data_IF_720456142915
#
_entry.id   IF_720456142915
#
_cell.length_a   1.000
_cell.length_b   1.000
_cell.length_c   1.000
_cell.angle_alpha   90.00
_cell.angle_beta   90.00
_cell.angle_gamma   90.00
#
_symmetry.space_group_name_H-M   'P 1'
#
loop_
_entity.id
_entity.type
_entity.pdbx_description
1 polymer ?
#
# COMPACT_ATOMS: atom_id res chain seq x y z
N UNK A 1 36.35 -8.96 -1.48
CA UNK A 1 36.44 -7.69 -2.16
C UNK A 1 35.82 -6.70 -1.69
N UNK A 2 35.46 -5.33 -2.60
CA UNK A 2 34.79 -3.68 -2.38
C UNK A 2 33.16 -4.85 -2.25
N UNK A 3 32.07 -4.56 -1.19
CA UNK A 3 31.24 -4.66 -1.54
C UNK A 3 30.49 -3.43 -2.40
N UNK A 4 29.23 -3.76 -3.09
CA UNK A 4 28.73 -2.46 -4.08
C UNK A 4 27.48 -2.45 -3.22
N UNK A 5 27.60 -0.66 -2.76
CA UNK A 5 26.40 0.23 -2.12
C UNK A 5 25.53 1.04 -3.19
N UNK A 6 24.14 0.51 -3.46
CA UNK A 6 23.44 1.69 -4.07
C UNK A 6 22.53 2.17 -3.44
N UNK A 7 22.42 3.74 -3.53
CA UNK A 7 21.22 4.10 -2.68
C UNK A 7 20.26 5.61 -3.09
N UNK A 8 19.30 5.04 -3.58
CA UNK A 8 18.33 6.14 -3.76
C UNK A 8 18.20 7.07 -3.12
N UNK A 9 18.28 8.51 -4.08
CA UNK A 9 18.55 9.73 -3.65
C UNK A 9 17.67 10.18 -2.83
N UNK A 10 16.27 9.94 -2.91
CA UNK A 10 15.21 10.43 -2.39
C UNK A 10 14.41 9.83 -0.93
N UNK A 11 13.31 10.35 -0.99
CA UNK A 11 12.91 9.73 0.73
C UNK A 11 14.15 10.39 2.07
N UNK A 12 13.28 10.19 2.98
CA UNK A 12 13.80 10.33 4.43
C UNK A 12 14.96 9.86 4.84
N UNK A 13 16.20 10.36 4.82
CA UNK A 13 17.59 9.66 5.08
C UNK A 13 17.70 9.35 6.78
N UNK A 14 16.96 9.45 7.40
CA UNK A 14 16.81 9.63 8.70
C UNK A 14 16.17 7.86 8.97
N UNK A 15 15.19 7.86 7.83
CA UNK A 15 14.81 5.96 7.82
C UNK A 15 14.85 5.12 6.38
N UNK A 16 16.10 4.51 6.71
CA UNK A 16 16.57 3.71 5.62
C UNK A 16 15.75 1.94 5.83
N UNK A 17 15.32 2.11 4.55
CA UNK A 17 14.85 0.01 4.64
C UNK A 17 16.36 -0.62 3.10
N UNK A 18 16.85 -1.24 3.69
CA UNK A 18 17.85 -1.60 3.38
C UNK A 18 17.61 -2.89 2.38
N UNK A 19 18.18 -3.24 1.24
CA UNK A 19 18.01 -4.54 0.53
C UNK A 19 19.38 -5.14 0.09
N UNK A 20 19.42 -6.34 0.31
CA UNK A 20 20.47 -7.18 -0.20
C UNK A 20 20.62 -8.59 -0.34
N UNK A 21 21.86 -8.71 -1.20
CA UNK A 21 21.97 -10.42 -1.32
C UNK A 21 23.76 -10.02 -1.76
N UNK A 22 24.27 -11.60 -1.78
CA UNK A 22 25.56 -11.69 -1.22
C UNK A 22 25.66 -11.90 -3.20
N UNK A 23 27.27 -11.53 -3.93
CA UNK A 23 27.43 -11.94 -5.69
C UNK A 23 28.83 -12.31 -5.65
N UNK A 24 29.43 -12.86 -4.19
CA UNK A 24 29.83 -14.22 -4.64
C UNK A 24 29.49 -15.36 -4.63
N UNK A 25 30.36 -16.35 -4.76
CA UNK A 25 29.79 -17.95 -4.66
C UNK A 25 30.99 -18.79 -4.65
N UNK A 26 31.04 -20.14 -4.16
CA UNK A 26 31.74 -21.07 -4.11
C UNK A 26 33.23 -21.15 -5.40
N UNK A 27 34.14 -22.16 -5.06
CA UNK A 27 35.01 -22.37 -6.37
C UNK A 27 34.60 -23.52 -6.65
N UNK A 28 33.72 -24.03 -6.53
CA UNK A 28 33.11 -25.33 -6.73
C UNK A 28 31.86 -24.99 -8.15
N UNK A 29 31.44 -23.94 -8.47
CA UNK A 29 30.27 -23.85 -9.37
C UNK A 29 30.06 -22.38 -9.64
N UNK A 30 29.03 -22.01 -10.65
CA UNK A 30 28.76 -20.91 -11.03
C UNK A 30 27.92 -19.84 -10.67
N UNK A 31 27.38 -20.88 -9.47
CA UNK A 31 26.72 -19.82 -8.20
C UNK A 31 25.30 -19.10 -8.90
N UNK A 32 24.88 -20.16 -9.81
CA UNK A 32 23.17 -18.96 -10.57
C UNK A 32 22.42 -19.19 -9.71
N UNK A 33 22.06 -20.18 -8.86
CA UNK A 33 20.86 -19.85 -7.26
C UNK A 33 21.65 -19.40 -6.52
N UNK A 34 22.72 -19.65 -6.09
CA UNK A 34 23.11 -19.23 -5.01
C UNK A 34 25.07 -18.56 -5.16
N UNK A 35 24.53 -17.35 -5.39
CA UNK A 35 23.33 -16.28 -5.55
C UNK A 35 22.73 -15.42 -6.39
N UNK A 36 23.29 -15.35 -7.28
CA UNK A 36 22.66 -14.97 -8.62
C UNK A 36 21.48 -14.74 -9.17
N UNK A 37 21.03 -15.85 -8.41
CA UNK A 37 19.52 -15.55 -8.47
C UNK A 37 18.85 -14.17 -7.30
N UNK A 38 19.51 -14.30 -6.33
CA UNK A 38 18.76 -13.07 -4.70
C UNK A 38 19.49 -11.65 -5.79
N UNK A 39 21.14 -12.10 -5.94
CA UNK A 39 21.55 -10.96 -7.06
C UNK A 39 20.69 -10.02 -7.94
N UNK A 40 20.19 -11.15 -8.90
CA UNK A 40 19.60 -10.67 -10.00
C UNK A 40 18.29 -9.99 -9.84
N UNK A 41 17.95 -10.80 -9.01
CA UNK A 41 16.24 -10.11 -8.82
C UNK A 41 16.22 -9.09 -8.04
N UNK A 42 17.59 -8.74 -7.43
CA UNK A 42 17.49 -7.86 -6.26
C UNK A 42 18.08 -6.26 -7.37
N UNK A 43 18.59 -6.43 -8.35
CA UNK A 43 19.54 -5.86 -9.05
C UNK A 43 18.07 -5.35 -10.40
N UNK A 44 17.18 -6.01 -10.93
CA UNK A 44 15.68 -5.78 -11.42
C UNK A 44 15.40 -4.91 -10.77
N UNK A 45 15.01 -5.50 -9.87
CA UNK A 45 13.91 -4.62 -8.53
C UNK A 45 14.85 -3.15 -8.34
N UNK A 46 16.05 -2.88 -8.35
CA UNK A 46 16.32 -1.38 -8.10
C UNK A 46 16.52 -0.82 -9.59
N UNK A 47 16.35 -1.53 -10.46
CA UNK A 47 16.57 -0.81 -11.95
C UNK A 47 15.01 -0.28 -12.20
N UNK A 48 14.04 -1.13 -11.82
CA UNK A 48 12.47 -0.64 -11.72
C UNK A 48 11.87 0.05 -11.25
N UNK A 49 12.52 0.31 -9.51
CA UNK A 49 12.63 1.48 -9.01
C UNK A 49 12.79 3.02 -9.59
N UNK A 50 14.06 2.32 -10.07
CA UNK A 50 14.63 3.82 -10.90
C UNK A 50 13.48 4.24 -12.27
N UNK A 51 13.22 3.23 -13.13
CA UNK A 51 12.48 3.38 -14.15
C UNK A 51 11.06 3.88 -13.70
N UNK A 52 10.58 3.60 -12.41
CA UNK A 52 9.14 4.05 -12.27
C UNK A 52 9.47 5.81 -11.44
N UNK A 53 10.11 5.58 -11.01
CA UNK A 53 10.97 6.96 -10.51
C UNK A 53 9.74 8.05 -9.71
N UNK A 54 9.04 6.71 -8.59
CA UNK A 54 8.55 7.06 -7.53
C UNK A 54 8.46 8.38 -6.71
N UNK A 55 7.54 8.84 -6.03
CA UNK A 55 7.62 10.03 -4.85
C UNK A 55 8.12 8.74 -3.62
N UNK A 56 9.19 9.43 -2.88
CA UNK A 56 10.13 7.79 -1.90
C UNK A 56 9.49 8.64 -0.89
N UNK A 57 8.83 8.02 -0.15
CA UNK A 57 8.17 8.31 1.60
C UNK A 57 10.01 8.34 2.66
N UNK A 58 10.55 7.01 2.46
CA UNK A 58 11.58 6.62 3.25
C UNK A 58 12.58 6.10 2.05
N UNK A 59 14.06 6.34 2.60
CA UNK A 59 15.04 6.04 2.05
C UNK A 59 15.56 4.52 1.46
N UNK A 60 16.19 4.21 0.41
CA UNK A 60 16.10 2.59 -0.24
C UNK A 60 17.50 2.83 -0.09
N UNK A 61 18.51 1.66 0.24
CA UNK A 61 19.85 1.23 -0.11
C UNK A 61 19.53 0.18 -0.68
N UNK A 62 20.49 -0.64 -1.61
CA UNK A 62 20.86 -1.81 -1.82
C UNK A 62 22.25 -2.51 -2.17
N UNK A 63 22.99 -3.44 -1.24
CA UNK A 63 24.12 -3.80 -1.06
C UNK A 63 23.97 -5.50 -1.59
N UNK A 64 25.14 -5.41 -2.69
CA UNK A 64 25.41 -6.68 -3.04
C UNK A 64 27.05 -7.03 -2.26
N UNK A 65 26.88 -7.73 -2.00
CA UNK A 65 28.03 -8.51 -0.58
C UNK A 65 29.23 -9.51 -1.22
N UNK A 66 30.46 -9.02 -0.47
CA UNK A 66 31.37 -10.03 -1.11
C UNK A 66 31.54 -11.05 -0.03
N UNK A 67 32.37 -12.02 -0.16
CA UNK A 67 33.03 -12.92 0.82
C UNK A 67 31.98 -13.51 2.07
N UNK A 68 30.93 -13.35 1.66
CA UNK A 68 29.07 -14.57 2.58
C UNK A 68 30.10 -15.71 2.53
N UNK A 69 30.42 -16.51 1.52
CA UNK A 69 30.53 -18.06 1.52
C UNK A 69 31.90 -18.31 2.12
N UNK A 70 32.99 -17.15 2.98
CA UNK A 70 33.70 -16.90 3.66
C UNK A 70 33.76 -17.02 4.69
N UNK A 71 32.54 -16.38 5.75
CA UNK A 71 32.00 -16.07 6.92
C UNK A 71 31.45 -15.26 6.63
N UNK A 72 30.32 -14.17 5.96
CA UNK A 72 29.80 -13.33 5.59
C UNK A 72 30.45 -12.20 6.51
N UNK A 73 31.93 -11.67 5.52
CA UNK A 73 32.61 -10.89 6.14
C UNK A 73 32.26 -9.52 5.01
N UNK A 74 31.53 -9.54 3.88
CA UNK A 74 31.43 -8.11 3.76
C UNK A 74 29.88 -7.15 4.14
N UNK A 75 29.06 -7.92 4.39
CA UNK A 75 28.36 -7.61 5.13
C UNK A 75 28.66 -7.52 6.85
N UNK A 76 29.00 -7.97 7.33
CA UNK A 76 29.62 -8.07 8.84
C UNK A 76 30.71 -6.52 8.88
N UNK A 77 31.46 -6.87 7.94
CA UNK A 77 32.70 -5.66 7.59
C UNK A 77 31.56 -3.92 7.77
N UNK A 78 30.23 -4.02 6.95
CA UNK A 78 29.72 -3.43 6.73
C UNK A 78 28.95 -2.85 7.26
N UNK A 79 28.11 -3.26 7.99
CA UNK A 79 27.19 -3.31 9.20
C UNK A 79 28.57 -2.73 10.53
N UNK A 80 29.80 -2.92 11.26
CA UNK A 80 30.44 -2.60 11.87
C UNK A 80 31.27 -1.58 12.01
N UNK A 81 31.47 -1.00 10.16
CA UNK A 81 32.02 0.41 10.10
C UNK A 81 31.01 1.38 10.25
N UNK A 82 29.79 0.98 10.10
CA UNK A 82 28.75 2.02 10.59
C UNK A 82 29.19 2.89 11.96
N UNK A 83 29.05 4.43 11.72
CA UNK A 83 28.52 4.45 13.34
C UNK A 83 27.53 4.42 14.01
N UNK A 84 27.44 4.54 15.09
CA UNK A 84 25.83 3.98 16.21
C UNK A 84 24.86 4.60 15.20
N UNK A 85 24.54 5.58 14.88
CA UNK A 85 24.08 6.72 14.74
C UNK A 85 23.72 6.56 13.01
N UNK A 86 24.34 5.77 12.14
CA UNK A 86 23.99 5.44 10.89
C UNK A 86 23.50 4.08 10.72
N UNK A 87 23.82 3.38 11.72
CA UNK A 87 23.20 1.53 11.82
C UNK A 87 21.76 2.61 12.74
N UNK A 88 21.59 3.26 13.35
CA UNK A 88 20.16 3.20 13.89
C UNK A 88 19.41 3.80 13.00
N UNK A 89 19.23 4.50 11.76
CA UNK A 89 18.50 4.52 10.30
C UNK A 89 18.26 3.92 9.65
N UNK A 90 19.02 2.32 9.83
CA UNK A 90 18.27 1.47 9.25
C UNK A 90 17.02 0.82 9.68
N UNK A 91 16.00 0.78 9.21
CA UNK A 91 14.63 0.34 9.62
C UNK A 91 14.49 -1.46 9.60
N UNK A 92 15.31 -1.72 8.56
CA UNK A 92 14.67 -3.62 8.34
C UNK A 92 16.18 -3.08 7.05
N UNK A 93 16.63 -4.46 7.37
CA UNK A 93 17.12 -4.84 6.24
C UNK A 93 16.54 -6.39 5.99
N UNK A 94 16.56 -6.55 4.17
CA UNK A 94 15.93 -7.37 3.53
C UNK A 94 16.62 -8.18 2.91
N UNK A 95 17.14 -9.46 3.36
CA UNK A 95 17.92 -10.20 2.65
C UNK A 95 17.33 -11.66 1.38
N UNK A 96 17.95 -11.62 0.30
CA UNK A 96 17.75 -12.56 -0.88
C UNK A 96 18.38 -13.49 -1.52
N UNK A 97 18.95 -15.08 -0.56
CA UNK A 97 19.45 -16.05 -0.79
C UNK A 97 18.79 -16.85 -1.14
N UNK A 98 19.45 -17.68 -2.42
CA UNK A 98 18.43 -18.63 -2.91
C UNK A 98 17.39 -18.56 -3.03
N UNK A 99 16.91 -18.17 -3.57
CA UNK A 99 15.53 -17.64 -4.70
C UNK A 99 14.91 -17.93 -5.28
N UNK A 100 15.51 -19.45 -6.02
CA UNK A 100 15.11 -19.75 -7.20
C UNK A 100 15.27 -21.72 -6.97
N UNK A 101 15.67 -22.32 -6.18
CA UNK A 101 15.84 -23.62 -6.00
C UNK A 101 15.22 -24.72 -6.74
N UNK A 102 15.13 -25.23 -7.85
CA UNK A 102 14.89 -25.93 -8.36
C UNK A 102 13.47 -26.92 -7.84
N UNK A 103 13.83 -27.65 -6.92
CA UNK A 103 12.76 -28.46 -6.15
C UNK A 103 12.33 -27.30 -4.45
N UNK A 104 12.41 -25.68 -4.58
CA UNK A 104 11.86 -24.90 -3.21
C UNK A 104 10.95 -25.23 -3.02
N UNK A 105 11.30 -24.54 -1.71
CA UNK A 105 10.03 -24.07 -0.98
C UNK A 105 9.70 -22.93 -1.02
N UNK A 106 8.66 -22.37 0.12
CA UNK A 106 8.63 -20.74 0.04
C UNK A 106 8.96 -20.18 1.34
N UNK A 107 10.18 -19.87 2.07
CA UNK A 107 10.59 -19.63 3.12
C UNK A 107 10.74 -18.02 3.20
N UNK A 108 10.29 -17.79 4.39
CA UNK A 108 10.56 -16.56 5.43
C UNK A 108 11.79 -16.19 6.12
N UNK A 109 12.57 -15.07 6.07
CA UNK A 109 13.09 -15.11 8.01
C UNK A 109 12.25 -14.45 8.49
N UNK A 110 12.48 -14.91 10.13
CA UNK A 110 11.85 -13.98 10.59
C UNK A 110 10.12 -14.11 10.60
N UNK A 111 9.30 -14.57 9.58
CA UNK A 111 8.08 -15.43 9.31
C UNK A 111 7.38 -13.67 10.06
N UNK A 112 7.19 -14.09 11.74
CA UNK A 112 6.23 -13.35 12.66
C UNK A 112 7.11 -12.19 12.76
N UNK A 113 7.91 -11.42 12.36
CA UNK A 113 8.61 -10.11 12.85
C UNK A 113 7.75 -8.88 12.19
N UNK A 114 7.84 -7.63 12.49
CA UNK A 114 6.89 -6.45 11.16
C UNK A 114 7.64 -6.85 10.45
N UNK A 115 9.26 -7.31 10.23
CA UNK A 115 9.87 -6.53 9.07
C UNK A 115 9.16 -7.85 7.93
N UNK A 116 8.93 -8.86 7.89
CA UNK A 116 8.02 -10.00 7.31
C UNK A 116 7.29 -9.55 6.95
N UNK A 117 6.53 -8.77 7.58
CA UNK A 117 5.01 -8.56 7.67
C UNK A 117 4.54 -8.40 5.74
N UNK A 118 5.07 -7.50 4.79
CA UNK A 118 4.59 -7.26 3.75
C UNK A 118 5.03 -8.15 3.01
N UNK A 119 6.07 -9.11 3.08
CA UNK A 119 6.89 -10.24 2.43
C UNK A 119 5.67 -11.87 2.75
N UNK A 120 5.10 -11.66 3.82
CA UNK A 120 4.25 -12.56 4.14
C UNK A 120 2.88 -12.30 3.76
N UNK A 121 2.47 -11.21 3.14
CA UNK A 121 1.53 -10.57 2.80
C UNK A 121 1.13 -11.11 1.27
N UNK A 122 1.97 -10.36 0.62
CA UNK A 122 2.66 -11.02 -0.90
C UNK A 122 2.49 -12.18 -1.15
N UNK A 123 3.39 -13.19 -0.49
CA UNK A 123 3.24 -14.77 -1.00
C UNK A 123 1.79 -15.18 -0.25
N UNK A 124 0.72 -14.76 1.22
CA UNK A 124 0.01 -15.34 1.53
C UNK A 124 -1.34 -14.68 0.41
N UNK A 125 -0.75 -13.65 -0.55
CA UNK A 125 -1.95 -13.46 -1.30
C UNK A 125 -2.04 -14.33 -2.79
N UNK A 126 -0.71 -14.58 -2.72
CA UNK A 126 -0.26 -16.34 -3.46
C UNK A 126 -1.22 -17.39 -3.00
N UNK A 127 -1.59 -17.52 -2.21
CA UNK A 127 -2.25 -18.69 -1.45
C UNK A 127 -1.28 -20.17 -1.14
N UNK A 128 0.46 -19.32 -1.23
CA UNK A 128 1.47 -20.36 -0.77
C UNK A 128 1.96 -20.45 0.63
N UNK A 129 1.47 -20.16 1.39
CA UNK A 129 1.19 -20.29 3.04
C UNK A 129 2.80 -20.69 3.34
N UNK A 130 3.40 -19.56 3.04
CA UNK A 130 4.97 -19.53 3.24
C UNK A 130 5.16 -19.94 4.93
N UNK A 131 6.56 -20.44 5.20
CA UNK A 131 7.12 -20.96 6.47
C UNK A 131 8.43 -20.33 6.60
N UNK A 132 8.69 -20.65 7.48
CA UNK A 132 10.06 -19.76 8.37
C UNK A 132 10.89 -20.70 7.93
N UNK A 133 11.89 -20.54 7.74
CA UNK A 133 13.46 -20.27 7.02
C UNK A 133 14.04 -20.52 8.18
N UNK A 134 14.06 -22.00 8.75
CA UNK A 134 15.15 -22.62 9.49
C UNK A 134 16.31 -23.15 9.35
N UNK A 135 16.27 -23.64 7.78
CA UNK A 135 17.65 -23.81 7.09
C UNK A 135 18.85 -22.84 7.15
N UNK A 136 18.86 -21.33 6.83
CA UNK A 136 19.59 -20.64 6.21
C UNK A 136 19.31 -19.77 7.78
N UNK A 137 19.04 -20.12 9.23
CA UNK A 137 19.02 -18.78 10.01
C UNK A 137 20.24 -18.79 10.67
N UNK A 138 20.75 -17.83 10.51
CA UNK A 138 22.50 -17.45 11.12
C UNK A 138 22.93 -17.44 10.24
N UNK A 139 23.14 -18.13 8.78
CA UNK A 139 23.96 -18.32 7.56
C UNK A 139 23.92 -17.38 6.61
N UNK A 140 23.36 -16.19 6.16
CA UNK A 140 23.56 -15.06 5.35
C UNK A 140 23.75 -13.78 5.85
N UNK A 141 23.95 -12.70 5.08
CA UNK A 141 24.17 -11.83 5.11
C UNK A 141 23.23 -11.08 6.31
N UNK A 142 22.11 -11.23 6.32
CA UNK A 142 20.95 -10.81 7.25
C UNK A 142 21.51 -10.69 8.48
N UNK A 143 22.37 -11.93 9.06
CA UNK A 143 22.56 -12.77 10.52
C UNK A 143 23.79 -11.47 10.82
N UNK A 144 24.57 -10.62 9.77
CA UNK A 144 25.80 -9.50 10.38
C UNK A 144 24.30 -8.34 10.95
N UNK A 145 23.46 -8.09 10.37
CA UNK A 145 22.56 -7.24 10.98
C UNK A 145 22.14 -7.35 11.98
N UNK A 146 21.68 -8.22 12.56
CA UNK A 146 21.06 -9.20 13.31
C UNK A 146 21.84 -9.01 14.72
N UNK A 147 22.95 -8.74 14.66
CA UNK A 147 24.15 -8.91 15.62
C UNK A 147 24.20 -7.40 16.27
N UNK A 148 23.96 -6.46 15.61
CA UNK A 148 24.11 -5.43 15.88
C UNK A 148 22.15 -4.75 16.23
N UNK A 149 21.32 -5.33 16.37
CA UNK A 149 19.96 -5.13 16.33
C UNK A 149 19.09 -4.81 15.36
N UNK A 150 19.60 -4.63 14.57
CA UNK A 150 19.01 -3.94 13.23
C UNK A 150 17.79 -5.25 12.75
N UNK A 151 16.34 -4.80 12.80
CA UNK A 151 15.42 -5.77 12.18
C UNK A 151 15.64 -6.49 10.67
N UNK A 152 15.40 -8.02 10.74
CA UNK A 152 15.77 -8.52 9.23
C UNK A 152 14.77 -9.07 9.13
N UNK A 153 14.56 -9.39 7.08
CA UNK A 153 13.61 -10.68 6.55
C UNK A 153 13.89 -11.07 5.88
N UNK A 154 13.59 -11.54 5.02
CA UNK A 154 14.45 -12.70 3.66
C UNK A 154 13.33 -13.33 2.85
N UNK A 155 13.76 -13.73 1.58
CA UNK A 155 13.31 -14.68 1.19
C UNK A 155 14.28 -15.35 0.86
N UNK A 156 13.99 -16.59 1.42
CA UNK A 156 14.72 -17.85 0.72
C UNK A 156 13.63 -19.33 0.23
N UNK A 157 14.05 -20.19 -1.05
CA UNK A 157 13.71 -21.32 -1.23
C UNK A 157 14.54 -22.71 -0.88
N UNK A 158 15.60 -22.53 -0.03
CA UNK A 158 16.02 -23.62 0.18
C UNK A 158 17.16 -23.73 0.25
N UNK A 159 17.97 -24.88 0.40
CA UNK A 159 19.51 -25.17 0.13
C UNK A 159 19.28 -27.12 0.11
N UNK A 160 20.03 -27.36 0.97
CA UNK A 160 20.63 -28.72 0.82
C UNK A 160 19.42 -29.91 1.66
N UNK A 161 18.58 -29.00 2.28
CA UNK A 161 17.55 -29.98 3.20
C UNK A 161 16.83 -30.64 2.69
N UNK A 162 15.98 -31.70 3.04
CA UNK A 162 15.30 -32.11 1.94
C UNK A 162 13.94 -31.88 2.33
N UNK A 163 12.68 -31.59 1.45
CA UNK A 163 11.54 -31.34 1.11
C UNK A 163 10.68 -32.24 1.68
N UNK A 164 9.60 -32.03 2.41
CA UNK A 164 8.83 -32.92 3.47
C UNK A 164 8.02 -33.29 2.42
N UNK A 165 7.18 -34.19 2.91
CA UNK A 165 5.62 -34.27 1.92
C UNK A 165 4.85 -33.66 2.28
N UNK A 166 4.72 -33.44 3.12
CA UNK A 166 3.72 -31.68 3.30
C UNK A 166 3.80 -30.88 2.90
N UNK A 167 5.19 -30.74 2.86
CA UNK A 167 5.32 -29.47 1.56
C UNK A 167 5.30 -29.61 0.26
N UNK A 168 5.86 -30.98 -0.17
CA UNK A 168 5.30 -31.27 -1.40
C UNK A 168 4.27 -31.40 -1.75
N UNK A 169 3.17 -31.75 -0.95
CA UNK A 169 1.50 -31.82 -1.08
C UNK A 169 1.35 -29.87 -1.72
N UNK A 170 1.80 -29.29 -0.83
CA UNK A 170 1.52 -27.82 -0.95
C UNK A 170 2.25 -26.85 -2.12
N UNK A 171 3.62 -27.42 -2.39
CA UNK A 171 3.81 -26.64 -3.11
C UNK A 171 4.92 -27.11 -4.32
N UNK A 172 4.25 -28.41 -4.48
CA UNK A 172 4.51 -29.25 -5.73
C UNK A 172 6.38 -29.87 -4.99
N UNK A 173 6.93 -30.84 -6.47
CA UNK A 173 8.22 -30.72 -6.48
C UNK A 173 8.22 -32.49 -6.09
N UNK A 174 9.30 -32.60 -5.42
CA UNK A 174 9.51 -34.13 -5.04
C UNK A 174 10.10 -34.25 -3.18
N UNK A 175 9.39 -34.74 -2.49
CA UNK A 175 9.17 -34.97 -1.24
C UNK A 175 10.55 -35.80 -1.57
N UNK A 176 11.22 -35.74 -0.19
CA UNK A 176 12.71 -36.54 0.04
C UNK A 176 13.92 -35.96 -0.71
N UNK A 177 13.55 -35.27 -1.82
CA UNK A 177 14.82 -34.64 -2.22
C UNK A 177 15.39 -32.96 -1.75
N UNK A 178 16.46 -32.63 -1.78
CA UNK A 178 17.10 -31.64 -1.46
C UNK A 178 16.41 -30.46 -2.32
N UNK A 179 15.90 -28.92 -1.63
CA UNK A 179 15.00 -28.03 -2.42
C UNK A 179 15.61 -27.59 -3.42
N UNK A 180 17.43 -27.57 -3.29
CA UNK A 180 18.83 -27.51 -4.35
C UNK A 180 19.42 -28.64 -4.15
N UNK A 181 19.26 -30.05 -5.53
CA UNK A 181 20.36 -30.81 -5.38
C UNK A 181 22.14 -30.38 -5.90
N UNK A 182 21.79 -28.96 -5.96
CA UNK A 182 23.25 -28.58 -6.76
C UNK A 182 23.92 -27.20 -6.45
N UNK A 183 23.19 -27.33 -4.37
CA UNK A 183 23.83 -26.41 -3.59
C UNK A 183 25.28 -26.42 -3.76
N UNK A 184 26.46 -25.48 -3.26
CA UNK A 184 27.53 -25.38 -3.90
C UNK A 184 28.67 -26.54 -4.57
N UNK A 185 27.66 -26.71 -5.74
CA UNK A 185 28.32 -27.54 -6.67
C UNK A 185 28.66 -27.28 -8.13
N UNK A 186 28.95 -27.80 -9.07
CA UNK A 186 29.57 -27.11 -10.38
C UNK A 186 28.12 -27.19 -11.02
N UNK A 187 26.94 -27.43 -10.56
CA UNK A 187 25.75 -27.93 -11.62
C UNK A 187 24.60 -26.74 -11.23
N UNK A 188 25.22 -25.74 -10.17
CA UNK A 188 24.67 -24.78 -9.91
C UNK A 188 24.86 -23.77 -11.01
N UNK A 189 24.15 -23.82 -12.33
CA UNK A 189 24.25 -23.36 -13.38
C UNK A 189 22.75 -22.84 -14.13
N UNK A 190 22.69 -21.95 -14.92
CA UNK A 190 21.27 -21.54 -15.58
C UNK A 190 20.54 -22.44 -15.70
N UNK A 191 20.84 -23.70 -15.93
CA UNK A 191 19.65 -24.85 -15.91
C UNK A 191 18.89 -24.83 -14.51
N UNK A 192 19.77 -24.96 -13.03
CA UNK A 192 19.24 -24.85 -11.94
C UNK A 192 18.25 -24.11 -11.20
N UNK A 193 17.82 -23.34 -12.11
CA UNK A 193 16.86 -21.88 -12.26
C UNK A 193 15.58 -22.47 -11.91
N UNK A 194 14.58 -22.60 -10.74
CA UNK A 194 12.87 -22.36 -10.88
C UNK A 194 12.35 -21.14 -11.06
N UNK A 195 12.15 -20.57 -12.74
CA UNK A 195 11.77 -19.90 -12.94
C UNK A 195 10.47 -19.25 -12.48
N UNK A 196 9.44 -19.87 -11.89
CA UNK A 196 8.45 -19.65 -11.35
C UNK A 196 8.51 -18.77 -9.92
N UNK A 197 9.60 -19.62 -9.32
CA UNK A 197 9.95 -19.16 -7.91
C UNK A 197 10.62 -17.81 -7.79
N UNK A 198 11.47 -18.05 -8.74
CA UNK A 198 12.71 -16.70 -9.11
C UNK A 198 11.63 -15.09 -9.54
N UNK A 199 10.47 -15.34 -10.52
CA UNK A 199 9.60 -14.14 -10.29
C UNK A 199 8.55 -14.14 -9.15
N UNK A 200 8.07 -15.15 -8.24
CA UNK A 200 7.44 -14.61 -7.16
C UNK A 200 8.53 -13.88 -6.45
N UNK A 201 9.26 -14.43 -6.06
CA UNK A 201 10.37 -13.74 -5.39
C UNK A 201 10.87 -12.19 -5.40
N UNK A 202 11.16 -12.16 -7.09
CA UNK A 202 11.06 -10.81 -7.49
C UNK A 202 10.52 -9.53 -6.88
N UNK A 203 8.51 -10.14 -7.52
CA UNK A 203 7.40 -9.32 -7.60
C UNK A 203 7.15 -9.00 -5.94
N UNK A 204 7.51 -9.53 -5.02
CA UNK A 204 7.90 -10.09 -3.43
C UNK A 204 8.72 -9.13 -2.99
N UNK A 205 9.79 -8.78 -3.58
CA UNK A 205 10.87 -7.87 -3.67
C UNK A 205 10.04 -6.33 -4.00
N UNK A 206 10.03 -6.22 -4.97
CA UNK A 206 8.93 -5.24 -5.21
C UNK A 206 8.17 -4.83 -4.42
N UNK A 207 7.30 -5.72 -3.97
CA UNK A 207 6.03 -5.24 -3.22
C UNK A 207 6.38 -5.22 -2.02
N UNK A 208 7.43 -5.29 -0.92
CA UNK A 208 8.43 -4.99 -0.07
C UNK A 208 8.79 -3.70 -0.05
N UNK A 209 9.35 -3.17 -1.26
CA UNK A 209 10.04 -2.15 -1.50
C UNK A 209 9.33 -1.06 -1.45
N UNK A 210 8.15 -1.16 -2.16
CA UNK A 210 7.09 -0.59 -2.33
C UNK A 210 5.96 0.15 -0.85
N UNK A 211 5.82 -0.82 -0.26
CA UNK A 211 5.41 -0.69 0.64
C UNK A 211 6.26 -0.42 2.39
N UNK A 212 7.26 -0.47 2.28
CA UNK A 212 8.47 -0.09 2.81
C UNK A 212 8.58 1.96 2.62
N UNK A 213 8.99 1.95 1.68
CA UNK A 213 9.50 3.15 1.10
C UNK A 213 9.00 4.14 0.10
N UNK A 214 8.51 3.29 -0.79
CA UNK A 214 7.20 4.32 -1.80
C UNK A 214 6.72 5.05 -1.08
N UNK A 215 6.06 6.46 -1.21
CA UNK A 215 4.99 7.30 -0.99
C UNK A 215 4.01 6.89 -2.05
N UNK A 216 3.05 5.74 -1.27
CA UNK A 216 1.70 5.91 -2.29
C UNK A 216 0.75 6.46 -1.88
N UNK A 217 0.76 7.81 -1.22
CA UNK A 217 -0.62 8.45 -1.00
C UNK A 217 -1.17 8.05 0.19
N UNK A 218 -0.79 6.43 0.77
CA UNK A 218 -1.52 5.28 1.82
C UNK A 218 -0.66 5.12 3.00
N UNK A 219 0.47 5.79 3.05
CA UNK A 219 1.34 5.19 3.60
C UNK A 219 2.18 6.26 5.06
N UNK A 220 1.10 6.36 6.31
CA UNK A 220 1.26 6.77 7.28
C UNK A 220 0.49 8.45 8.13
N UNK A 221 -0.53 8.46 8.50
CA UNK A 221 -1.15 9.71 8.94
C UNK A 221 -2.46 9.88 8.28
N UNK A 222 -2.50 9.82 6.75
CA UNK A 222 -4.04 10.09 6.18
C UNK A 222 -4.75 8.75 5.83
N UNK A 223 -5.81 8.31 6.87
CA UNK A 223 -6.69 7.28 7.36
C UNK A 223 -7.74 7.94 7.23
N UNK A 224 -8.71 8.32 6.18
CA UNK A 224 -9.33 8.86 5.68
C UNK A 224 -11.00 7.87 5.71
N UNK A 225 -10.89 6.10 5.89
CA UNK A 225 -11.73 5.22 5.96
C UNK A 225 -12.51 5.94 7.29
N UNK A 226 -13.93 6.07 6.85
CA UNK A 226 -14.94 5.97 7.67
C UNK A 226 -14.82 7.71 8.70
N UNK A 227 -14.14 8.19 8.21
CA UNK A 227 -14.04 9.65 8.99
C UNK A 227 -15.27 10.24 8.57
N UNK A 228 -16.23 10.38 6.84
CA UNK A 228 -17.52 10.64 6.98
C UNK A 228 -18.06 9.36 7.18
N UNK A 229 -19.20 9.40 8.69
CA UNK A 229 -20.39 8.00 9.01
C UNK A 229 -21.43 8.43 8.56
N UNK A 230 -21.75 6.90 8.36
CA UNK A 230 -23.17 7.19 7.61
C UNK A 230 -23.49 7.91 6.16
N UNK A 231 -21.88 7.56 5.59
CA UNK A 231 -21.98 8.73 4.24
C UNK A 231 -23.10 8.26 3.16
N UNK A 232 -23.31 7.00 2.91
CA UNK A 232 -24.34 6.25 1.88
C UNK A 232 -26.28 6.35 3.08
N UNK A 233 -25.93 6.88 4.50
CA UNK A 233 -27.40 7.11 4.73
C UNK A 233 -27.95 6.17 5.17
N UNK A 234 -27.43 4.61 5.27
CA UNK A 234 -28.06 3.45 5.46
C UNK A 234 -28.36 3.20 6.89
N UNK A 235 -27.88 3.61 7.81
CA UNK A 235 -27.89 3.83 8.94
C UNK A 235 -28.53 4.90 9.81
N UNK A 236 -29.84 5.25 9.51
CA UNK A 236 -30.72 5.88 9.99
C UNK A 236 -30.61 7.24 9.65
N UNK A 237 -30.48 8.56 10.58
CA UNK A 237 -29.98 9.84 10.49
C UNK A 237 -28.69 9.82 10.99
N UNK A 238 -28.53 9.62 12.17
CA UNK A 238 -26.64 10.14 12.76
C UNK A 238 -26.13 9.32 12.24
N UNK A 239 -25.17 10.26 12.57
CA UNK A 239 -24.25 11.10 13.00
C UNK A 239 -24.97 12.63 12.54
N UNK A 240 -25.71 12.52 11.35
CA UNK A 240 -26.24 13.92 10.56
C UNK A 240 -27.17 15.01 11.45
N UNK A 241 -27.12 16.17 11.25
CA UNK A 241 -27.58 17.17 12.29
C UNK A 241 -28.39 17.84 11.17
N UNK A 242 -28.94 19.15 11.37
CA UNK A 242 -29.91 19.80 10.52
C UNK A 242 -31.06 19.06 10.53
N UNK A 243 -31.75 19.64 8.99
CA UNK A 243 -32.65 18.86 8.23
C UNK A 243 -32.65 17.10 7.97
N UNK A 244 -32.25 16.65 9.25
CA UNK A 244 -32.29 15.14 8.91
C UNK A 244 -33.73 14.34 8.53
N UNK A 245 -34.66 14.87 8.64
CA UNK A 245 -36.18 14.25 8.00
C UNK A 245 -35.81 14.22 6.49
N UNK A 246 -34.80 14.76 5.70
CA UNK A 246 -34.54 14.57 4.50
C UNK A 246 -33.91 13.45 4.19
N UNK A 247 -33.03 12.68 5.45
CA UNK A 247 -32.49 11.18 5.16
C UNK A 247 -33.74 10.10 4.95
N UNK A 248 -33.58 9.72 4.19
CA UNK A 248 -34.84 8.21 3.62
C UNK A 248 -35.07 8.12 2.70
N UNK A 249 -35.65 6.71 2.47
CA UNK A 249 -36.50 5.93 1.07
C UNK A 249 -37.30 6.83 0.71
N UNK A 250 -36.87 7.51 -0.38
CA UNK A 250 -38.52 8.70 -0.78
C UNK A 250 -38.62 7.92 -2.14
N UNK A 251 -40.41 8.07 -2.04
CA UNK A 251 -40.77 7.75 -3.64
C UNK A 251 -40.89 8.61 -4.66
N UNK A 252 -40.33 7.97 -5.93
CA UNK A 252 -39.99 8.97 -6.97
C UNK A 252 -38.32 9.15 -7.42
N UNK A 253 -37.88 8.71 -6.61
CA UNK A 253 -36.05 8.89 -6.43
C UNK A 253 -35.48 7.24 -6.29
N UNK A 254 -34.45 7.25 -6.68
CA UNK A 254 -34.10 6.04 -6.50
C UNK A 254 -32.28 6.64 -5.92
N UNK A 255 -31.95 5.99 -5.03
CA UNK A 255 -30.56 6.46 -4.02
C UNK A 255 -29.71 5.72 -5.36
N UNK A 256 -28.40 6.18 -5.25
CA UNK A 256 -26.97 5.85 -5.91
C UNK A 256 -26.24 4.81 -5.40
N UNK A 257 -26.77 4.18 -3.80
CA UNK A 257 -26.04 3.11 -3.09
C UNK A 257 -26.95 2.73 -2.48
N UNK A 258 -27.22 1.97 -1.95
CA UNK A 258 -28.09 1.12 -0.47
C UNK A 258 -29.50 1.29 -1.14
N UNK A 259 -30.16 1.77 -0.07
CA UNK A 259 -31.62 2.01 -0.21
C UNK A 259 -32.21 3.24 0.15
N UNK A 260 -31.08 3.76 0.65
CA UNK A 260 -31.81 4.91 1.58
C UNK A 260 -30.74 6.63 0.84
N UNK A 261 -31.06 7.71 1.04
CA UNK A 261 -30.45 8.53 0.86
C UNK A 261 -30.71 10.11 1.27
N UNK A 262 -30.09 11.73 1.46
CA UNK A 262 -30.23 12.70 1.14
C UNK A 262 -31.52 13.39 0.68
N UNK A 263 -32.65 13.52 0.58
CA UNK A 263 -33.35 14.51 -0.32
C UNK A 263 -33.45 15.95 0.25
N UNK A 264 -32.76 17.20 -0.43
CA UNK A 264 -32.88 18.05 0.25
C UNK A 264 -33.75 19.36 -0.56
N UNK A 265 -34.16 19.85 -0.20
CA UNK A 265 -35.07 20.95 -1.46
C UNK A 265 -36.41 20.14 -2.16
N UNK A 266 -36.52 20.49 -3.38
CA UNK A 266 -37.59 19.96 -4.50
C UNK A 266 -39.29 20.24 -3.50
N UNK A 267 -39.57 21.42 -2.70
CA UNK A 267 -40.30 21.83 -2.08
C UNK A 267 -41.16 22.62 -3.12
N UNK A 268 -41.14 22.86 -4.15
CA UNK A 268 -41.30 23.98 -4.87
C UNK A 268 -42.24 25.47 -4.39
N UNK A 269 -41.70 25.45 -3.20
CA UNK A 269 -41.82 26.96 -2.30
C UNK A 269 -40.42 27.29 -1.67
N UNK A 270 -39.96 28.43 -1.28
CA UNK A 270 -39.08 29.04 -0.65
C UNK A 270 -38.63 28.21 0.60
N UNK A 271 -37.10 27.52 0.79
CA UNK A 271 -36.85 26.93 1.70
C UNK A 271 -35.42 26.77 1.89
N UNK A 272 -34.64 26.41 2.45
CA UNK A 272 -33.37 26.16 2.97
C UNK A 272 -33.01 24.96 4.06
N UNK A 273 -32.49 24.38 3.62
CA UNK A 273 -32.29 22.86 4.03
C UNK A 273 -31.01 22.44 4.23
N UNK A 274 -30.45 21.76 5.16
CA UNK A 274 -28.82 21.63 5.50
C UNK A 274 -28.88 20.14 5.56
N UNK A 275 -27.40 19.62 5.53
CA UNK A 275 -27.33 18.55 6.93
C UNK A 275 -25.77 18.77 7.06
N UNK A 276 -25.31 18.29 8.22
CA UNK A 276 -24.19 18.81 8.76
C UNK A 276 -23.49 17.40 9.51
N UNK A 277 -21.98 17.37 9.54
CA UNK A 277 -21.31 16.18 10.17
C UNK A 277 -20.10 16.98 10.29
N UNK A 278 -19.81 17.21 11.74
CA UNK A 278 -18.54 16.84 12.04
C UNK A 278 -17.11 15.60 11.59
N UNK A 279 -16.29 16.06 10.67
CA UNK A 279 -15.58 15.33 10.51
C UNK A 279 -13.82 15.77 10.79
N UNK A 280 -12.88 14.85 11.01
CA UNK A 280 -11.36 14.69 11.17
C UNK A 280 -10.94 14.27 10.01
N UNK A 281 -10.00 15.93 9.29
CA UNK A 281 -9.42 15.34 8.31
C UNK A 281 -7.68 15.00 9.42
N UNK A 282 -7.44 13.62 8.67
CA UNK A 282 -6.21 13.34 9.06
C UNK A 282 -5.01 14.61 9.22
N UNK A 283 -4.34 14.33 9.98
CA UNK A 283 -2.66 15.26 9.87
C UNK A 283 -2.15 14.61 8.62
N UNK A 284 -1.90 13.39 8.57
CA UNK A 284 -0.81 13.33 7.03
C UNK A 284 -1.55 12.94 5.81
N UNK A 285 -2.49 14.07 5.32
CA UNK A 285 -3.12 14.24 4.37
C UNK A 285 -2.05 14.80 3.86
N UNK A 286 -1.26 14.64 2.66
CA UNK A 286 -0.73 15.30 1.62
C UNK A 286 -1.94 16.09 0.36
N UNK A 287 -2.82 15.01 0.13
CA UNK A 287 -4.03 15.26 -0.14
C UNK A 287 -5.63 14.87 0.41
N UNK A 288 -6.81 15.55 0.18
CA UNK A 288 -7.67 15.08 0.76
C UNK A 288 -9.23 15.34 -0.07
N UNK A 289 -9.69 14.93 -0.87
CA UNK A 289 -10.91 15.08 -1.36
C UNK A 289 -12.16 14.31 -0.89
N UNK A 290 -12.92 15.17 -0.06
CA UNK A 290 -14.46 14.57 -0.20
C UNK A 290 -15.36 14.92 -1.31
N UNK A 291 -15.66 13.67 -1.41
CA UNK A 291 -16.34 12.70 -2.32
C UNK A 291 -18.35 12.84 -2.32
N UNK A 292 -18.93 13.19 -3.74
CA UNK A 292 -20.15 12.79 -2.85
C UNK A 292 -20.75 12.64 -4.48
N UNK A 293 -22.22 11.79 -4.11
CA UNK A 293 -22.72 11.65 -5.79
C UNK A 293 -23.90 12.93 -5.81
N UNK A 294 -24.38 13.46 -6.20
CA UNK A 294 -25.22 14.37 -6.43
C UNK A 294 -26.34 14.25 -7.72
N UNK A 295 -27.34 14.15 -7.60
CA UNK A 295 -28.26 14.13 -8.38
C UNK A 295 -29.04 15.54 -8.33
N UNK A 296 -29.33 16.41 -9.25
CA UNK A 296 -29.86 17.34 -9.19
C UNK A 296 -30.96 17.29 -10.40
N UNK A 297 -32.40 17.52 -9.60
CA UNK A 297 -33.75 16.99 -10.37
C UNK A 297 -34.65 18.67 -10.16
N UNK A 298 -35.00 19.34 -11.49
CA UNK A 298 -35.49 19.95 -11.76
C UNK A 298 -36.70 20.56 -12.89
N UNK A 299 -37.33 20.96 -12.37
CA UNK A 299 -38.44 21.31 -13.12
C UNK A 299 -38.24 23.18 -13.51
N UNK A 300 -37.11 23.57 -13.25
CA UNK A 300 -36.47 24.94 -14.25
C UNK A 300 -35.56 24.26 -15.12
N UNK A 301 -35.85 25.64 -16.35
CA UNK A 301 -35.34 25.37 -17.83
C UNK A 301 -34.84 26.82 -17.52
N UNK A 302 -33.56 26.02 -18.70
CA UNK A 302 -33.00 27.79 -19.23
C UNK A 302 -31.58 27.74 -18.34
N UNK A 303 -30.77 28.99 -18.27
CA UNK A 303 -29.34 29.05 -17.90
C UNK A 303 -29.49 30.05 -16.20
N UNK A 304 -30.43 30.10 -16.00
CA UNK A 304 -30.65 30.92 -14.85
C UNK A 304 -30.61 30.20 -13.39
N UNK A 305 -29.47 30.19 -12.75
CA UNK A 305 -29.53 29.08 -11.21
C UNK A 305 -30.39 30.39 -10.25
N UNK A 306 -31.51 29.65 -10.36
CA UNK A 306 -32.86 30.30 -9.03
C UNK A 306 -32.08 29.22 -7.72
N UNK A 307 -32.29 27.83 -7.88
CA UNK A 307 -31.93 27.16 -6.63
C UNK A 307 -30.54 26.70 -6.49
N UNK A 308 -29.99 26.67 -5.49
CA UNK A 308 -28.79 26.24 -5.16
C UNK A 308 -28.09 25.59 -4.32
N UNK A 309 -26.93 24.73 -4.71
CA UNK A 309 -26.46 23.73 -3.47
C UNK A 309 -25.12 24.29 -2.73
N UNK A 310 -25.12 24.10 -1.56
CA UNK A 310 -23.31 24.42 -1.16
C UNK A 310 -22.70 23.50 -0.19
N UNK A 311 -21.60 23.01 -0.97
CA UNK A 311 -20.53 22.40 0.03
C UNK A 311 -19.73 23.36 0.97
N UNK A 312 -20.13 22.97 2.44
CA UNK A 312 -18.71 24.03 3.06
C UNK A 312 -17.93 22.92 4.40
N UNK A 313 -16.66 23.26 4.21
CA UNK A 313 -16.18 23.47 5.53
C UNK A 313 -16.20 24.41 6.84
N UNK A 314 -16.46 24.09 7.79
CA UNK A 314 -16.37 25.38 8.57
C UNK A 314 -17.44 26.71 7.74
N UNK A 315 -16.58 27.83 8.28
CA UNK A 315 -17.10 28.94 7.61
C UNK A 315 -16.56 28.84 5.77
N UNK A 316 -16.15 28.12 4.96
CA UNK A 316 -15.78 28.16 4.03
C UNK A 316 -16.54 27.37 2.85
N UNK A 317 -17.17 28.60 1.97
CA UNK A 317 -17.58 28.08 0.82
C UNK A 317 -16.78 26.58 -0.35
N UNK A 318 -16.86 25.60 -0.35
CA UNK A 318 -16.04 24.86 -1.45
C UNK A 318 -16.38 24.77 -2.56
N UNK A 319 -17.90 24.29 -2.51
CA UNK A 319 -18.67 24.28 -4.15
C UNK A 319 -20.10 24.94 -4.04
N UNK A 320 -20.29 25.55 -5.04
CA UNK A 320 -22.04 26.25 -5.24
C UNK A 320 -22.31 25.28 -6.79
N UNK A 321 -23.62 24.84 -6.73
CA UNK A 321 -24.23 24.24 -8.05
C UNK A 321 -25.41 24.64 -7.52
N UNK A 322 -26.14 24.33 -9.17
CA UNK A 322 -27.54 24.90 -8.89
C UNK A 322 -28.57 24.14 -9.62
N UNK A 323 -29.73 24.27 -10.42
CA UNK A 323 -30.78 23.47 -11.27
C UNK A 323 -29.94 23.50 -12.11
N UNK A 324 -29.36 24.39 -12.55
CA UNK A 324 -28.52 24.53 -14.39
C UNK A 324 -27.89 23.74 -14.21
N UNK A 325 -26.92 23.00 -13.08
CA UNK A 325 -26.60 21.65 -13.35
C UNK A 325 -27.05 20.54 -13.44
N UNK A 326 -28.41 20.23 -13.78
CA UNK A 326 -29.17 19.71 -13.51
C UNK A 326 -28.52 18.07 -15.01
N UNK A 327 -29.29 17.33 -14.47
CA UNK A 327 -28.33 16.24 -15.42
C UNK A 327 -29.63 14.65 -15.42
N UNK A 328 -29.41 13.70 -16.16
CA UNK A 328 -29.68 12.47 -15.72
C UNK A 328 -29.87 11.63 -14.77
N UNK A 329 -28.86 11.71 -14.32
CA UNK A 329 -28.95 11.01 -12.81
C UNK A 329 -28.02 11.70 -11.82
N UNK A 330 -27.09 10.52 -11.29
CA UNK A 330 -26.51 10.78 -10.24
C UNK A 330 -24.69 11.18 -10.93
N UNK A 331 -24.21 12.32 -10.56
CA UNK A 331 -22.93 12.77 -11.29
C UNK A 331 -21.56 12.62 -9.58
N UNK A 332 -20.94 12.12 -9.31
CA UNK A 332 -19.65 12.01 -8.04
C UNK A 332 -18.98 13.43 -8.58
N UNK A 333 -18.62 13.86 -7.31
CA UNK A 333 -18.13 15.38 -7.03
C UNK A 333 -17.06 14.99 -6.38
N UNK A 334 -16.36 16.18 -6.69
CA UNK A 334 -15.29 16.01 -5.44
C UNK A 334 -14.80 17.94 -5.10
N UNK A 335 -14.86 18.04 -3.96
CA UNK A 335 -13.91 19.08 -3.53
C UNK A 335 -12.94 18.64 -2.07
N UNK A 336 -11.72 19.90 -2.41
CA UNK A 336 -10.48 19.87 -2.19
C UNK A 336 -10.75 20.24 -0.42
N UNK A 337 -10.31 19.65 0.82
CA UNK A 337 -10.20 19.60 1.58
C UNK A 337 -8.37 19.48 2.68
N UNK A 338 -7.72 19.47 1.53
CA UNK A 338 -6.52 19.33 2.11
C UNK A 338 -5.68 20.37 3.08
N UNK A 339 -6.36 21.55 2.85
CA UNK A 339 -5.91 22.92 3.84
C UNK A 339 -6.44 22.57 4.87
N UNK A 340 -7.82 21.29 5.59
CA UNK A 340 -7.84 21.00 6.79
C UNK A 340 -7.06 19.62 7.26
N UNK A 341 -5.91 19.28 6.76
CA UNK A 341 -5.48 18.29 7.09
C UNK A 341 -4.74 18.33 8.51
N UNK A 342 -5.11 17.60 9.25
CA UNK A 342 -4.97 17.64 10.92
C UNK A 342 -6.16 18.40 11.56
N UNK A 343 -6.89 19.07 11.21
CA UNK A 343 -8.46 19.62 11.58
C UNK A 343 -9.52 18.89 11.90
N UNK A 344 -9.98 19.34 13.08
CA UNK A 344 -11.58 19.04 12.72
C UNK A 344 -12.81 19.57 12.52
N UNK A 345 -13.37 19.56 10.96
CA UNK A 345 -13.97 20.37 10.52
C UNK A 345 -15.71 20.05 10.24
N UNK A 346 -16.86 21.11 10.30
CA UNK A 346 -17.92 20.33 10.02
C UNK A 346 -18.19 20.64 8.82
N UNK A 347 -18.28 19.64 8.39
CA UNK A 347 -18.88 19.73 6.40
C UNK A 347 -20.71 20.46 6.75
N UNK A 348 -20.80 20.90 5.85
CA UNK A 348 -22.34 21.17 5.88
C UNK A 348 -22.77 21.08 3.76
N UNK A 349 -23.94 20.00 3.85
CA UNK A 349 -24.44 20.58 2.27
C UNK A 349 -25.69 21.48 2.86
N UNK A 350 -25.83 22.66 1.92
CA UNK A 350 -27.47 23.77 2.29
C UNK A 350 -27.89 23.12 0.82
N UNK A 351 -29.29 22.90 0.40
CA UNK A 351 -29.81 23.62 -0.72
C UNK A 351 -30.87 24.29 0.04
N UNK A 352 -30.81 25.73 -1.30
CA UNK A 352 -31.71 27.01 -1.03
C UNK A 352 -32.49 26.76 -1.97
N UNK A 353 -33.80 26.78 -2.12
CA UNK A 353 -34.90 26.89 -3.06
C UNK A 353 -35.52 28.42 -3.31
N UNK A 354 -35.71 28.96 -4.17
CA UNK A 354 -37.09 29.77 -4.22
C UNK A 354 -38.12 29.34 -4.37
N UNK A 355 -39.40 30.49 -5.04
CA UNK A 355 -40.71 29.89 -5.08
C UNK A 355 -41.25 29.67 -6.69
N UNK A 356 -41.32 28.78 -7.05
CA UNK A 356 -42.52 28.35 -7.94
C UNK A 356 -42.03 26.76 -8.40
N UNK A 357 -41.16 26.95 -9.40
CA UNK A 357 -40.58 25.40 -9.81
C UNK A 357 -39.83 24.97 -8.98
N UNK A 358 -39.61 23.34 -8.74
CA UNK A 358 -38.60 22.91 -7.94
C UNK A 358 -37.60 22.31 -8.41
N UNK A 359 -36.13 22.72 -7.16
CA UNK A 359 -35.32 21.54 -7.46
C UNK A 359 -35.07 21.11 -6.45
N UNK A 360 -34.90 19.69 -6.37
CA UNK A 360 -34.31 18.45 -5.36
C UNK A 360 -32.87 18.49 -5.63
N UNK A 361 -32.07 18.31 -4.80
CA UNK A 361 -30.55 18.07 -4.65
C UNK A 361 -30.77 16.44 -3.33
N UNK A 362 -30.54 15.81 -4.57
CA UNK A 362 -30.38 14.16 -3.73
C UNK A 362 -28.89 13.97 -3.51
N UNK A 363 -28.39 13.67 -2.46
CA UNK A 363 -27.26 13.16 -2.14
C UNK A 363 -27.06 12.29 -1.52
N UNK A 364 -25.92 11.71 -1.95
CA UNK A 364 -25.45 10.20 -1.24
C UNK A 364 -24.38 9.69 -1.67
N UNK A 365 -23.88 8.71 -0.76
CA UNK A 365 -22.52 7.97 -0.88
C UNK A 365 -21.56 9.09 -0.32
N UNK A 366 -21.56 10.26 0.59
CA UNK A 366 -20.37 10.73 1.27
C UNK A 366 -19.22 10.44 1.65
N UNK A 367 -18.24 10.67 1.09
CA UNK A 367 -16.81 10.09 1.56
C UNK A 367 -15.71 10.83 1.81
N UNK A 368 -14.56 10.94 2.54
CA UNK A 368 -13.67 11.73 2.19
C UNK A 368 -12.54 10.30 1.64
N UNK A 369 -11.64 10.82 1.51
CA UNK A 369 -10.68 9.98 0.41
C UNK A 369 -9.27 10.73 0.23
N UNK A 370 -8.32 9.60 0.33
CA UNK A 370 -6.53 10.15 0.23
C UNK A 370 -6.28 9.99 -1.23
N UNK A 371 -5.51 10.80 -1.74
CA UNK A 371 -4.62 10.28 -2.80
C UNK A 371 -3.61 11.23 -3.18
#
# INVERSE_FOLDING_TARGET
GPNLIAEWPGGDAGNVYMFGAHLDGVSAGPGMNDNGSGSAALLENALTLAQQNPTMRNRVRFAWWTDEEQGLNGSDFYVRSLPSTERAKIKAYYNFDMVASTNGGYFINHITSSAAAPMKAYWDSLGLQPEENTEGAGRSDDYSFEQYSIPTSGYAMGASARKTSAQAAKWGGTASRAYDPCYHSSCDTLTNINTTGLDRASDGIAYTIWQRAVDTGTGGGCDTAGAVANGGFESGTSPWTGTTGAIGAHSGQSPHGGSRFAWLAGNGFTSTESLSQTVTVPAGCSRASLTYWLHIDTDESGSTAYDRFTVRAGGTTLATLSNVNAGSGYVQRSVDLSAYAGQTVTLTFTASEDRSLQTGFLLDDVALQSG
#
